data_IF_830537783986
#
_entry.id   IF_830537783986
#
_cell.length_a   1.000
_cell.length_b   1.000
_cell.length_c   1.000
_cell.angle_alpha   90.00
_cell.angle_beta   90.00
_cell.angle_gamma   90.00
#
_symmetry.space_group_name_H-M   'P 1'
#
loop_
_entity.id
_entity.type
_entity.pdbx_description
1 polymer ?
#
# COMPACT_ATOMS: atom_id res chain seq x y z
N UNK A 1 9.25 8.59 -0.69
CA UNK A 1 7.60 7.62 -0.37
C UNK A 1 6.96 8.43 -1.19
N UNK A 2 6.45 7.20 -1.73
CA UNK A 2 5.10 7.58 -3.02
C UNK A 2 4.44 8.98 -3.01
N UNK A 3 3.65 9.08 -4.39
CA UNK A 3 2.26 10.27 -4.22
C UNK A 3 0.75 9.37 -4.08
N UNK A 4 0.21 10.08 -3.81
CA UNK A 4 -1.18 9.57 -3.85
C UNK A 4 -1.23 9.52 -5.22
N UNK A 5 -2.45 8.49 -5.49
CA UNK A 5 -2.81 8.53 -7.36
C UNK A 5 -4.26 8.05 -7.43
N UNK A 6 -5.38 7.92 -8.12
CA UNK A 6 -6.42 7.02 -8.16
C UNK A 6 -5.98 5.82 -8.24
N UNK A 7 -6.50 4.73 -7.51
CA UNK A 7 -6.63 3.14 -7.30
C UNK A 7 -6.83 2.61 -8.73
N UNK A 8 -6.91 1.51 -9.06
CA UNK A 8 -6.80 1.32 -10.33
C UNK A 8 -7.91 0.12 -10.51
N UNK A 9 -7.93 -0.39 -9.30
CA UNK A 9 -9.23 -1.70 -9.10
C UNK A 9 -10.14 -1.16 -8.04
N UNK A 10 -10.33 0.02 -7.68
CA UNK A 10 -11.34 0.63 -6.44
C UNK A 10 -11.71 2.20 -7.12
N UNK A 11 -12.92 2.15 -7.94
CA UNK A 11 -13.41 3.45 -8.37
C UNK A 11 -13.63 4.45 -6.80
N UNK A 12 -12.53 5.62 -6.79
CA UNK A 12 -13.14 6.87 -5.59
C UNK A 12 -12.21 6.43 -5.06
N UNK A 13 -11.18 5.55 -5.32
CA UNK A 13 -10.28 5.27 -3.61
C UNK A 13 -9.31 6.19 -4.54
N UNK A 14 -7.96 6.16 -3.53
CA UNK A 14 -6.51 6.78 -3.91
C UNK A 14 -5.92 5.54 -3.27
N UNK A 15 -4.39 5.18 -3.67
CA UNK A 15 -3.30 5.05 -3.39
C UNK A 15 -2.36 5.57 -3.32
N UNK A 16 -1.42 4.76 -2.25
CA UNK A 16 -0.65 4.96 -2.35
C UNK A 16 0.69 4.09 -2.25
N UNK A 17 1.93 3.80 -3.16
CA UNK A 17 2.54 2.89 -3.28
C UNK A 17 3.75 2.83 -2.98
N UNK A 18 4.89 2.30 -1.89
CA UNK A 18 6.24 2.67 -1.74
C UNK A 18 6.82 1.06 -1.58
N UNK A 19 7.89 0.99 -2.19
CA UNK A 19 9.03 -0.39 -2.14
C UNK A 19 9.38 0.01 -0.86
N UNK A 20 9.91 -1.49 -0.04
CA UNK A 20 10.32 -1.97 1.42
C UNK A 20 11.70 -2.70 1.46
N UNK A 21 12.43 -1.65 0.62
CA UNK A 21 13.74 -2.28 0.64
C UNK A 21 14.46 -3.15 2.00
N UNK A 22 15.06 -4.09 1.48
CA UNK A 22 16.08 -4.35 2.48
C UNK A 22 15.02 -5.64 3.27
N UNK A 23 14.33 -5.68 3.14
CA UNK A 23 13.35 -6.55 3.81
C UNK A 23 13.28 -8.07 2.95
N UNK A 24 14.12 -9.19 4.56
CA UNK A 24 14.35 -10.34 4.12
C UNK A 24 12.95 -11.03 3.43
N UNK A 25 12.97 -12.04 2.28
CA UNK A 25 11.57 -12.46 1.66
C UNK A 25 12.24 -13.73 2.05
N UNK A 26 10.79 -14.74 2.72
CA UNK A 26 10.70 -15.90 2.93
C UNK A 26 10.60 -16.80 2.00
N UNK A 27 10.29 -16.12 0.60
CA UNK A 27 10.05 -17.18 -0.78
C UNK A 27 10.98 -17.14 -1.40
N UNK A 28 11.93 -16.91 -1.44
CA UNK A 28 13.17 -16.34 -2.35
C UNK A 28 12.82 -15.34 -3.45
N UNK A 29 12.25 -14.54 -3.19
CA UNK A 29 11.80 -13.28 -3.57
C UNK A 29 13.07 -12.54 -3.94
N UNK A 30 12.93 -12.32 -5.53
CA UNK A 30 14.12 -11.49 -5.94
C UNK A 30 14.56 -10.22 -4.89
N UNK A 31 15.76 -9.36 -5.09
CA UNK A 31 16.18 -8.52 -3.87
C UNK A 31 15.00 -7.32 -4.14
N UNK A 32 14.58 -6.43 -3.04
CA UNK A 32 13.92 -5.44 -3.02
C UNK A 32 12.73 -5.55 -3.98
N UNK A 33 12.15 -7.04 -4.05
CA UNK A 33 10.83 -7.11 -4.56
C UNK A 33 9.30 -7.18 -3.84
N UNK A 34 9.45 -6.24 -2.74
CA UNK A 34 8.28 -6.10 -1.68
C UNK A 34 8.06 -4.59 -1.87
N UNK A 35 6.60 -4.67 -2.08
CA UNK A 35 6.18 -3.66 -2.20
C UNK A 35 4.97 -3.55 -0.88
N UNK A 36 4.35 -2.43 -0.66
CA UNK A 36 3.11 -2.15 0.10
C UNK A 36 2.52 -1.22 -0.78
N UNK A 37 1.08 -1.39 -1.00
CA UNK A 37 0.18 -0.24 -1.34
C UNK A 37 -0.40 0.04 -0.17
N UNK A 38 -1.13 1.46 0.08
CA UNK A 38 -1.92 1.68 0.82
C UNK A 38 -3.16 2.46 0.36
N UNK A 39 -3.94 2.08 0.73
CA UNK A 39 -5.31 2.65 0.32
C UNK A 39 -6.37 3.49 1.17
N UNK A 40 -6.91 4.36 0.17
CA UNK A 40 -8.05 4.85 1.21
C UNK A 40 -9.41 5.63 -0.20
N UNK A 41 -10.29 5.75 0.94
CA UNK A 41 -11.67 6.58 0.07
C UNK A 41 -11.79 8.24 0.01
N UNK A 42 -11.20 8.82 1.14
CA UNK A 42 -11.07 10.07 1.45
C UNK A 42 -9.69 10.27 2.11
N UNK A 43 -9.45 12.01 1.85
CA UNK A 43 -8.19 12.37 2.71
C UNK A 43 -8.95 12.26 4.34
N UNK A 44 -7.56 12.99 4.66
CA UNK A 44 -7.63 12.48 6.33
C UNK A 44 -8.73 13.55 6.88
N UNK A 45 -9.45 13.19 7.45
CA UNK A 45 -10.75 14.13 8.32
C UNK A 45 -10.79 14.03 9.59
N UNK A 46 -10.18 12.56 10.14
CA UNK A 46 -10.20 12.59 11.32
C UNK A 46 -8.68 12.17 12.52
N UNK A 47 -8.96 12.48 13.98
CA UNK A 47 -7.48 12.29 14.64
C UNK A 47 -6.91 10.82 14.89
N UNK A 48 -8.06 10.22 14.47
CA UNK A 48 -7.49 8.47 14.56
C UNK A 48 -7.81 7.78 13.30
N UNK A 49 -7.63 6.81 13.27
CA UNK A 49 -7.32 5.94 11.81
C UNK A 49 -7.45 4.66 12.28
N UNK A 50 -8.75 3.83 11.21
CA UNK A 50 -8.25 2.26 11.32
C UNK A 50 -7.49 2.04 9.90
N UNK A 51 -6.44 0.98 10.69
CA UNK A 51 -5.68 0.00 9.44
C UNK A 51 -6.10 -1.25 9.29
N UNK A 52 -6.52 -1.55 8.03
CA UNK A 52 -7.25 -2.80 7.66
C UNK A 52 -5.65 -3.67 6.79
N UNK A 53 -5.17 -4.54 7.68
CA UNK A 53 -4.00 -5.60 6.75
C UNK A 53 -4.76 -6.59 5.91
N UNK A 54 -4.46 -6.69 4.86
CA UNK A 54 -5.40 -7.84 4.48
C UNK A 54 -4.08 -9.29 4.77
N UNK A 55 -4.70 -10.39 4.17
CA UNK A 55 -4.20 -11.71 4.42
C UNK A 55 -3.26 -12.38 3.37
N UNK A 56 -3.23 -13.75 2.54
CA UNK A 56 -1.87 -13.65 1.77
C UNK A 56 -2.25 -13.30 0.79
N UNK A 57 -1.18 -12.10 -0.20
CA UNK A 57 -1.29 -12.23 -1.40
C UNK A 57 -2.93 -11.97 -2.00
N UNK A 58 -4.06 -10.98 -1.20
CA UNK A 58 -4.87 -10.53 -2.05
C UNK A 58 -4.92 -8.83 -1.83
N UNK A 59 -6.14 -7.99 -2.43
CA UNK A 59 -6.14 -7.18 -2.20
C UNK A 59 -7.34 -6.25 -1.68
N UNK A 60 -7.38 -4.93 -1.25
CA UNK A 60 -8.70 -4.46 -0.38
C UNK A 60 -9.75 -4.31 -1.26
N UNK A 61 -10.68 -5.15 -1.37
CA UNK A 61 -12.13 -5.02 -2.04
C UNK A 61 -12.93 -5.20 -1.24
N UNK A 62 -13.18 -4.87 0.30
CA UNK A 62 -14.36 -4.74 1.21
C UNK A 62 -14.95 -3.66 1.47
N UNK A 63 -14.90 -2.37 0.27
CA UNK A 63 -15.39 -0.98 0.85
C UNK A 63 -16.43 -1.16 1.63
N UNK A 64 -17.53 -1.99 1.71
CA UNK A 64 -18.31 -1.69 2.83
C UNK A 64 -17.87 -1.42 4.51
N UNK A 65 -16.75 -2.08 4.41
CA UNK A 65 -15.75 -1.93 5.64
C UNK A 65 -15.21 -0.73 6.11
N UNK A 66 -15.18 0.23 4.67
CA UNK A 66 -14.26 1.24 5.10
C UNK A 66 -15.63 2.60 5.31
N UNK A 67 -16.69 2.23 4.63
CA UNK A 67 -17.94 3.06 5.22
C UNK A 67 -18.43 2.66 6.32
N UNK A 68 -18.85 1.77 6.54
CA UNK A 68 -18.69 1.19 8.06
C UNK A 68 -18.24 1.50 9.41
N UNK A 69 -16.91 2.40 8.93
CA UNK A 69 -15.73 2.41 9.89
C UNK A 69 -15.78 4.60 9.89
N UNK A 70 -16.50 4.82 8.66
CA UNK A 70 -16.61 6.55 8.64
C UNK A 70 -17.40 6.96 10.11
N UNK A 71 -18.75 6.17 9.74
CA UNK A 71 -19.40 6.73 11.29
C UNK A 71 -19.26 6.83 12.26
N UNK A 72 -18.37 6.16 12.79
CA UNK A 72 -17.73 6.23 13.98
C UNK A 72 -16.71 7.43 14.42
N UNK A 73 -16.28 7.76 13.38
CA UNK A 73 -15.72 8.84 13.32
C UNK A 73 -13.69 8.79 13.19
N UNK A 74 -13.52 7.30 11.76
CA UNK A 74 -12.12 7.00 11.71
C UNK A 74 -11.85 6.98 10.54
N UNK A 75 -10.67 7.63 10.31
CA UNK A 75 -9.89 7.20 8.98
C UNK A 75 -10.08 5.99 8.53
N UNK A 76 -10.58 5.32 7.18
CA UNK A 76 -10.08 4.19 6.96
C UNK A 76 -8.70 3.85 5.95
N UNK A 77 -7.86 2.96 6.16
CA UNK A 77 -7.08 2.71 5.45
C UNK A 77 -6.53 1.08 5.33
N UNK A 78 -6.48 0.90 4.16
CA UNK A 78 -5.77 -0.60 3.76
C UNK A 78 -4.60 -0.52 3.17
N UNK A 79 -3.84 -1.89 3.93
CA UNK A 79 -2.49 -2.07 3.50
C UNK A 79 -2.52 -3.06 2.69
N UNK A 80 -1.98 -3.41 1.71
CA UNK A 80 -1.38 -4.75 1.10
C UNK A 80 0.17 -5.00 0.76
N UNK A 81 0.51 -6.06 1.09
CA UNK A 81 1.82 -6.28 1.19
C UNK A 81 1.89 -7.45 0.05
N UNK A 82 2.55 -7.11 -1.23
CA UNK A 82 2.71 -7.40 -2.64
C UNK A 82 4.38 -7.98 -2.69
N UNK A 83 4.68 -9.12 -3.13
CA UNK A 83 5.82 -9.75 -3.91
C UNK A 83 6.03 -9.08 -5.12
N UNK A 84 5.81 -8.02 -5.43
CA UNK A 84 6.03 -7.58 -7.22
C UNK A 84 6.39 -6.83 -7.80
N UNK A 85 7.42 -5.69 -6.74
CA UNK A 85 8.12 -4.92 -7.03
C UNK A 85 8.05 -4.21 -8.72
N UNK A 86 8.96 -4.98 -9.36
CA UNK A 86 9.16 -5.04 -10.86
C UNK A 86 7.47 -4.63 -11.77
N UNK A 87 5.99 -4.16 -11.54
CA UNK A 87 5.27 -4.40 -11.73
C UNK A 87 4.60 -2.96 -11.48
N UNK A 88 5.13 -1.70 -10.76
CA UNK A 88 5.15 -0.90 -10.03
C UNK A 88 6.01 0.17 -10.29
N UNK A 89 7.02 -0.10 -11.62
CA UNK A 89 7.34 1.36 -12.38
C UNK A 89 8.54 1.93 -10.99
N UNK A 90 8.89 1.53 -9.73
CA UNK A 90 9.86 2.27 -9.06
C UNK A 90 11.04 1.95 -8.91
N UNK A 91 11.55 2.22 -9.82
CA UNK A 91 12.99 2.10 -9.94
C UNK A 91 14.19 2.33 -8.69
N UNK A 92 14.45 1.34 -8.13
CA UNK A 92 15.54 1.07 -7.43
C UNK A 92 16.85 1.98 -7.85
N UNK A 93 17.21 3.39 -7.75
CA UNK A 93 18.14 3.71 -7.92
C UNK A 93 19.13 3.20 -7.62
N UNK A 94 20.55 2.91 -8.50
CA UNK A 94 21.29 2.15 -7.81
C UNK A 94 22.93 3.07 -7.04
N UNK A 95 22.52 2.27 -5.73
CA UNK A 95 23.31 2.74 -4.68
C UNK A 95 24.72 3.23 -5.64
N UNK A 96 25.24 4.41 -5.51
CA UNK A 96 27.09 4.84 -6.81
C UNK A 96 27.78 4.31 -5.36
N UNK A 97 28.50 3.11 -5.62
CA UNK A 97 29.82 2.82 -5.64
C UNK A 97 30.69 3.86 -5.39
N UNK A 98 30.98 4.24 -4.69
CA UNK A 98 32.56 5.31 -4.20
C UNK A 98 33.55 4.52 -3.90
N UNK A 99 34.40 4.38 -4.81
CA UNK A 99 35.94 3.99 -4.18
C UNK A 99 36.46 4.26 -3.18
#
# INVERSE_FOLDING_TARGET
MGEWSPDTELDGYEQLVFLLPEEPTYALEPENSLVATLVRHDAPRYPSALLYLHGWKDYFFQTHLADEIDGPGYDFYALDLAATAARCGLSSSPATSRT
#
